data_IF_596379608464
#
_entry.id   IF_596379608464
#
_cell.length_a   1.000
_cell.length_b   1.000
_cell.length_c   1.000
_cell.angle_alpha   90.00
_cell.angle_beta   90.00
_cell.angle_gamma   90.00
#
_symmetry.space_group_name_H-M   'P 1'
#
loop_
_entity.id
_entity.type
_entity.pdbx_description
1 polymer ?
#
# COMPACT_ATOMS: atom_id res chain seq x y z
N UNK A 1 9.62 4.33 -16.12
CA UNK A 1 10.07 3.53 -14.75
C UNK A 1 9.83 2.07 -14.63
N UNK A 2 8.29 1.51 -14.83
CA UNK A 2 7.97 0.45 -14.59
C UNK A 2 8.14 -0.84 -15.98
N UNK A 3 8.78 0.13 -16.99
CA UNK A 3 9.62 -0.62 -18.41
C UNK A 3 10.46 -1.59 -18.28
N UNK A 4 10.99 -1.07 -16.90
CA UNK A 4 12.26 -2.48 -16.86
C UNK A 4 11.82 -3.95 -16.12
N UNK A 5 10.06 -3.68 -15.79
CA UNK A 5 9.83 -5.15 -15.37
C UNK A 5 8.22 -5.43 -16.10
N UNK A 6 8.48 -5.70 -17.64
CA UNK A 6 7.65 -5.41 -18.54
C UNK A 6 6.48 -6.40 -18.45
N UNK A 7 6.73 -7.49 -18.05
CA UNK A 7 5.03 -8.30 -17.46
C UNK A 7 3.99 -7.99 -16.49
N UNK A 8 4.84 -7.17 -15.49
CA UNK A 8 4.31 -6.42 -14.27
C UNK A 8 3.58 -5.14 -14.86
N UNK A 9 4.45 -4.57 -16.34
CA UNK A 9 3.49 -3.00 -16.57
C UNK A 9 2.37 -3.60 -17.54
N UNK A 10 2.17 -4.98 -18.17
CA UNK A 10 1.21 -5.33 -18.92
C UNK A 10 -0.23 -5.96 -17.90
N UNK A 11 0.13 -6.41 -17.08
CA UNK A 11 -0.77 -6.51 -16.41
C UNK A 11 -1.45 -5.11 -15.29
N UNK A 12 -0.37 -4.19 -15.08
CA UNK A 12 -0.71 -2.72 -14.50
C UNK A 12 -1.60 -1.96 -15.67
N UNK A 13 -1.11 -2.04 -16.66
CA UNK A 13 -2.05 -1.04 -17.53
C UNK A 13 -3.31 -1.73 -18.27
N UNK A 14 -3.43 -3.07 -18.03
CA UNK A 14 -4.92 -3.87 -18.12
C UNK A 14 -5.40 -3.43 -17.39
N UNK A 15 -5.31 -3.63 -15.69
CA UNK A 15 -5.95 -3.45 -14.74
C UNK A 15 -6.34 -1.73 -14.86
N UNK A 16 -5.53 -0.84 -14.76
CA UNK A 16 -5.82 0.27 -15.05
C UNK A 16 -7.06 1.21 -15.80
N UNK A 17 -6.47 0.53 -17.24
CA UNK A 17 -7.86 0.28 -17.99
C UNK A 17 -9.01 0.15 -17.67
N UNK A 18 -8.83 -1.33 -17.34
CA UNK A 18 -10.39 -2.01 -17.28
C UNK A 18 -11.15 -0.97 -16.11
N UNK A 19 -10.52 -0.33 -14.42
CA UNK A 19 -10.97 0.01 -13.93
C UNK A 19 -11.55 1.81 -14.09
N UNK A 20 -10.60 2.30 -15.39
CA UNK A 20 -11.27 3.87 -15.43
C UNK A 20 -12.42 4.09 -16.73
N UNK A 21 -11.71 2.78 -17.62
CA UNK A 21 -12.56 2.83 -19.34
C UNK A 21 -13.08 2.14 -19.29
N UNK A 22 -12.43 0.78 -18.73
CA UNK A 22 -13.59 -0.38 -19.13
C UNK A 22 -15.41 -0.42 -18.93
N UNK A 23 -15.97 -1.56 -19.51
CA UNK A 23 -16.84 -1.61 -18.61
C UNK A 23 -17.18 -2.05 -17.17
N UNK A 24 -18.01 -1.07 -16.59
CA UNK A 24 -18.17 -1.40 -15.26
C UNK A 24 -19.32 -0.87 -14.40
N UNK A 25 -19.54 -0.56 -13.74
CA UNK A 25 -21.09 -0.24 -12.68
C UNK A 25 -21.00 1.22 -12.55
N UNK A 26 -19.61 1.60 -12.57
CA UNK A 26 -19.41 3.20 -12.46
C UNK A 26 -19.89 3.72 -13.92
N UNK A 27 -20.41 4.86 -13.89
CA UNK A 27 -20.06 5.96 -15.17
C UNK A 27 -18.52 6.08 -15.20
N UNK A 28 -18.19 6.85 -16.48
CA UNK A 28 -16.56 7.16 -16.63
C UNK A 28 -16.45 8.10 -15.42
N UNK A 29 -17.41 9.52 -15.57
CA UNK A 29 -17.31 10.62 -14.82
C UNK A 29 -16.62 10.52 -13.16
N UNK A 30 -17.88 9.67 -12.63
CA UNK A 30 -17.52 9.24 -11.40
C UNK A 30 -16.23 8.07 -10.89
N UNK A 31 -16.17 7.42 -12.01
CA UNK A 31 -14.35 7.07 -12.06
C UNK A 31 -13.16 7.51 -11.76
N UNK A 32 -13.20 8.96 -12.70
CA UNK A 32 -12.28 9.83 -12.59
C UNK A 32 -12.28 10.55 -11.25
N UNK A 33 -13.97 10.94 -11.14
CA UNK A 33 -13.95 11.96 -9.67
C UNK A 33 -13.21 10.66 -8.25
N UNK A 34 -13.76 9.86 -8.35
CA UNK A 34 -13.57 9.07 -6.83
C UNK A 34 -11.85 8.56 -6.68
N UNK A 35 -11.15 8.81 -8.20
CA UNK A 35 -9.67 8.70 -8.38
C UNK A 35 -9.09 9.95 -7.73
N UNK A 36 -9.50 10.92 -8.20
CA UNK A 36 -9.06 12.21 -7.75
C UNK A 36 -9.34 12.41 -6.40
N UNK A 37 -10.64 12.21 -5.59
CA UNK A 37 -10.49 11.64 -4.12
C UNK A 37 -9.37 11.19 -3.59
N UNK A 38 -9.05 9.88 -3.79
CA UNK A 38 -8.16 8.90 -3.55
C UNK A 38 -6.76 9.58 -3.49
N UNK A 39 -6.29 9.79 -4.59
CA UNK A 39 -5.19 10.61 -4.92
C UNK A 39 -4.81 11.73 -3.95
N UNK A 40 -6.10 12.72 -3.72
CA UNK A 40 -6.14 14.09 -2.87
C UNK A 40 -5.87 13.13 -1.44
N UNK A 41 -6.03 11.79 -0.80
CA UNK A 41 -5.84 11.63 0.28
C UNK A 41 -4.19 11.84 1.06
N UNK A 42 -3.33 11.64 -0.16
CA UNK A 42 -1.91 11.52 0.05
C UNK A 42 -1.02 12.78 -0.57
N UNK A 43 -1.72 13.92 -1.02
CA UNK A 43 -1.36 14.83 -1.76
C UNK A 43 -0.62 14.47 -3.23
N UNK A 44 -0.99 13.57 -3.99
CA UNK A 44 0.16 13.08 -4.63
C UNK A 44 -0.61 14.43 -6.33
N UNK A 45 0.46 14.93 -6.14
CA UNK A 45 -0.64 16.38 -7.63
C UNK A 45 -0.47 15.56 -8.62
N UNK A 46 1.04 14.70 -8.73
CA UNK A 46 0.90 14.01 -10.51
C UNK A 46 -0.24 13.33 -10.76
N UNK A 47 -1.07 12.43 -9.74
CA UNK A 47 -2.32 11.72 -10.06
C UNK A 47 -3.62 12.93 -10.04
N UNK A 48 -3.66 13.64 -9.10
CA UNK A 48 -4.73 14.95 -9.12
C UNK A 48 -4.74 15.38 -10.52
N UNK A 49 -3.92 15.71 -10.78
CA UNK A 49 -3.50 16.76 -12.47
C UNK A 49 -4.54 15.63 -13.22
N UNK A 50 -3.64 14.54 -13.37
CA UNK A 50 -3.57 13.32 -14.58
C UNK A 50 -5.09 13.21 -14.86
N UNK A 51 -5.73 12.79 -13.29
CA UNK A 51 -7.39 12.45 -13.33
C UNK A 51 -8.20 13.86 -13.54
N UNK A 52 -7.98 15.09 -13.77
CA UNK A 52 -8.55 16.01 -13.37
C UNK A 52 -8.55 16.14 -14.58
N UNK A 53 -7.73 16.53 -15.69
CA UNK A 53 -7.96 16.19 -17.16
C UNK A 53 -8.99 15.06 -17.42
N UNK A 54 -8.51 13.94 -17.12
CA UNK A 54 -9.47 12.55 -17.30
C UNK A 54 -10.39 12.70 -17.61
N UNK A 55 -10.67 13.78 -16.13
CA UNK A 55 -12.67 13.60 -16.04
C UNK A 55 -13.23 14.74 -16.78
N UNK A 56 -12.34 15.73 -17.25
CA UNK A 56 -12.83 16.72 -18.01
C UNK A 56 -12.67 16.53 -19.43
N UNK A 57 -12.07 15.52 -19.85
CA UNK A 57 -12.47 14.80 -21.46
C UNK A 57 -12.96 14.04 -21.28
N UNK A 58 -13.50 12.84 -20.24
CA UNK A 58 -15.37 12.40 -20.51
C UNK A 58 -16.30 12.96 -20.09
N UNK A 59 -16.29 14.06 -20.08
CA UNK A 59 -17.55 15.24 -20.13
C UNK A 59 -17.97 15.53 -18.10
N UNK A 60 -17.24 15.58 -17.38
CA UNK A 60 -17.32 16.01 -16.38
C UNK A 60 -17.17 17.18 -16.29
N UNK A 61 -17.96 17.89 -14.94
CA UNK A 61 -18.50 19.23 -14.40
C UNK A 61 -16.95 19.75 -14.01
N UNK A 62 -16.63 21.09 -14.45
CA UNK A 62 -16.03 21.91 -13.81
C UNK A 62 -15.99 22.45 -12.62
N UNK A 63 -17.27 22.42 -12.36
CA UNK A 63 -17.91 22.60 -10.77
C UNK A 63 -17.52 22.11 -9.51
N UNK A 64 -17.44 20.35 -10.16
CA UNK A 64 -17.23 19.61 -9.40
C UNK A 64 -15.85 19.15 -8.40
N UNK A 65 -14.59 20.36 -9.66
CA UNK A 65 -13.57 20.41 -9.17
C UNK A 65 -13.19 21.49 -8.14
N UNK A 66 -14.35 22.52 -8.34
CA UNK A 66 -14.21 23.29 -6.81
C UNK A 66 -14.56 23.21 -5.64
N UNK A 67 -14.55 22.28 -5.58
CA UNK A 67 -14.63 21.01 -4.12
C UNK A 67 -15.61 20.29 -4.05
N UNK A 68 -15.87 18.67 -3.20
CA UNK A 68 -16.24 17.85 -2.28
C UNK A 68 -18.21 18.21 -2.33
N UNK A 69 -18.45 19.67 -2.14
CA UNK A 69 -19.59 19.79 -2.00
C UNK A 69 -20.15 20.37 -2.71
N UNK A 70 -19.53 20.58 -4.34
CA UNK A 70 -20.23 20.57 -5.57
C UNK A 70 -20.62 19.49 -6.21
N UNK A 71 -20.11 18.44 -6.09
CA UNK A 71 -20.04 17.01 -6.30
C UNK A 71 -21.35 16.43 -6.07
N UNK A 72 -21.78 15.50 -7.01
CA UNK A 72 -23.46 14.97 -6.61
C UNK A 72 -23.35 14.48 -5.19
N UNK A 73 -24.37 14.51 -4.49
CA UNK A 73 -24.46 13.24 -2.97
C UNK A 73 -24.07 11.75 -2.95
N UNK A 74 -24.11 11.47 -3.73
CA UNK A 74 -23.53 10.06 -4.16
C UNK A 74 -22.09 9.70 -3.96
N UNK A 75 -21.75 10.78 -4.28
CA UNK A 75 -19.78 11.18 -4.05
C UNK A 75 -19.28 11.44 -2.82
N UNK A 76 -20.03 12.60 -2.66
CA UNK A 76 -20.36 13.07 -1.26
C UNK A 76 -20.36 11.77 -0.03
N UNK A 77 -21.22 11.41 -0.14
CA UNK A 77 -21.40 10.04 1.07
C UNK A 77 -20.16 9.21 0.98
N UNK A 78 -19.73 8.97 -0.04
CA UNK A 78 -18.67 7.96 -0.03
C UNK A 78 -17.10 8.77 0.43
N UNK A 79 -17.14 9.83 0.20
CA UNK A 79 -16.20 10.21 1.20
C UNK A 79 -15.33 9.34 2.63
N UNK A 80 -16.18 9.27 3.21
CA UNK A 80 -15.86 8.50 4.50
C UNK A 80 -15.24 7.08 4.24
N UNK A 81 -15.70 6.75 3.53
CA UNK A 81 -15.11 5.39 3.02
C UNK A 81 -13.79 5.50 2.14
N UNK A 82 -13.79 6.29 1.65
CA UNK A 82 -11.84 6.64 0.93
C UNK A 82 -11.17 7.28 2.09
N UNK A 83 -11.90 7.95 3.20
CA UNK A 83 -10.78 8.12 4.14
C UNK A 83 -10.59 7.22 5.28
N UNK A 84 -11.54 6.13 5.29
CA UNK A 84 -11.10 5.13 6.13
C UNK A 84 -10.39 4.08 5.15
N UNK A 85 -10.64 3.66 4.15
CA UNK A 85 -9.48 2.93 3.19
C UNK A 85 -8.04 3.32 3.15
N UNK A 86 -7.86 4.58 2.74
CA UNK A 86 -6.64 5.14 2.73
C UNK A 86 -5.40 5.36 4.30
N UNK A 87 -6.42 5.01 4.66
CA UNK A 87 -5.27 5.45 6.42
C UNK A 87 -6.08 4.30 7.45
N UNK A 88 -6.96 3.80 7.65
CA UNK A 88 -7.36 2.78 8.62
C UNK A 88 -8.54 2.05 7.64
N UNK A 89 -7.88 1.15 7.11
CA UNK A 89 -8.54 0.40 6.03
C UNK A 89 -9.54 -0.86 7.48
N UNK A 90 -9.09 -1.03 8.17
CA UNK A 90 -9.31 -2.26 9.59
C UNK A 90 -10.73 -2.02 10.11
N UNK A 91 -10.91 0.06 10.09
CA UNK A 91 -12.20 0.72 10.58
C UNK A 91 -13.22 -0.16 9.51
N UNK A 92 -13.43 -0.25 8.26
CA UNK A 92 -13.95 -0.66 7.49
C UNK A 92 -14.94 -1.69 7.81
N UNK A 93 -16.66 -1.52 7.76
CA UNK A 93 -17.42 -2.60 8.46
C UNK A 93 -18.38 -2.60 7.59
N UNK A 94 -19.61 -3.48 7.94
CA UNK A 94 -20.55 -3.43 6.70
C UNK A 94 -21.50 -2.12 7.22
N UNK A 95 -21.46 -1.86 8.55
CA UNK A 95 -22.63 -0.42 8.73
C UNK A 95 -21.95 0.90 7.52
N UNK A 96 -20.54 0.63 7.09
CA UNK A 96 -20.31 1.53 6.03
C UNK A 96 -21.01 1.23 4.56
N UNK A 97 -21.13 0.08 4.56
CA UNK A 97 -21.75 -0.93 3.52
C UNK A 97 -22.85 -0.33 3.04
N UNK A 98 -23.81 -0.62 4.45
CA UNK A 98 -25.09 -0.45 4.68
C UNK A 98 -25.46 0.86 4.46
N UNK A 99 -24.67 1.66 5.17
CA UNK A 99 -24.89 3.59 4.95
C UNK A 99 -24.94 3.80 3.26
N UNK A 100 -23.95 3.19 2.14
CA UNK A 100 -23.74 3.67 1.17
C UNK A 100 -25.10 2.82 -0.03
N UNK A 101 -25.13 1.64 0.37
CA UNK A 101 -26.71 0.97 -0.14
C UNK A 101 -27.92 2.09 0.20
N UNK A 102 -27.90 2.32 1.49
CA UNK A 102 -29.08 3.64 2.00
C UNK A 102 -29.16 5.07 1.04
N UNK A 103 -28.26 5.32 0.95
CA UNK A 103 -27.60 6.56 -0.28
C UNK A 103 -28.04 6.32 -1.73
N UNK A 104 -27.97 4.89 -2.63
CA UNK A 104 -28.39 4.30 -3.60
C UNK A 104 -27.34 4.25 -4.48
N UNK A 105 -26.16 3.38 -3.30
CA UNK A 105 -24.98 2.83 -3.85
C UNK A 105 -25.71 1.31 -4.70
N UNK A 106 -25.52 0.75 -5.32
CA UNK A 106 -25.62 -0.97 -5.31
C UNK A 106 -24.19 -1.71 -4.65
N UNK A 107 -23.91 -2.80 -4.68
CA UNK A 107 -22.61 -3.68 -4.13
C UNK A 107 -21.69 -3.45 -4.77
N UNK A 108 -22.07 -3.92 -6.40
CA UNK A 108 -21.58 -3.66 -7.49
C UNK A 108 -20.79 -2.22 -8.01
N UNK A 109 -21.42 -1.33 -7.43
CA UNK A 109 -20.73 0.13 -7.89
C UNK A 109 -19.89 0.41 -6.14
N UNK A 110 -20.29 -0.35 -4.81
CA UNK A 110 -19.15 -0.11 -4.02
C UNK A 110 -18.39 -0.85 -3.90
N UNK A 111 -18.12 -2.12 -4.78
CA UNK A 111 -17.08 -2.74 -4.94
C UNK A 111 -16.28 -1.89 -6.30
N UNK A 112 -16.55 -1.41 -7.32
CA UNK A 112 -15.79 -0.75 -8.20
C UNK A 112 -15.09 0.32 -7.59
N UNK A 113 -15.96 1.03 -6.67
CA UNK A 113 -15.00 2.19 -6.24
C UNK A 113 -14.09 2.06 -4.94
N UNK A 114 -14.40 0.96 -4.31
CA UNK A 114 -12.88 0.08 -3.63
C UNK A 114 -12.38 -0.23 -4.42
N UNK A 115 -12.55 -0.52 -4.85
CA UNK A 115 -10.55 -1.03 -6.41
C UNK A 115 -10.15 0.69 -6.89
N UNK A 116 -10.85 1.18 -7.18
CA UNK A 116 -10.65 2.19 -7.75
C UNK A 116 -10.13 3.18 -6.71
N UNK A 117 -10.71 3.52 -5.56
CA UNK A 117 -9.67 3.87 -4.17
C UNK A 117 -8.54 3.23 -3.64
N UNK A 118 -8.63 2.11 -3.52
CA UNK A 118 -7.23 1.49 -2.91
C UNK A 118 -6.12 1.60 -4.08
N UNK A 119 -6.30 1.26 -5.54
CA UNK A 119 -5.46 1.66 -6.63
C UNK A 119 -5.01 2.66 -6.39
N UNK A 120 -5.71 3.96 -6.43
CA UNK A 120 -5.11 5.24 -6.22
C UNK A 120 -4.09 5.38 -5.00
N UNK A 121 -4.48 5.39 -3.74
CA UNK A 121 -4.03 5.19 -2.46
C UNK A 121 -2.44 4.68 -2.95
N UNK A 122 -2.50 3.43 -3.80
CA UNK A 122 -1.47 2.35 -3.61
C UNK A 122 -0.57 3.14 -4.82
N UNK A 123 -1.10 3.74 -5.57
CA UNK A 123 -0.08 4.57 -6.38
C UNK A 123 0.29 5.78 -6.03
N UNK A 124 -0.54 6.53 -5.13
CA UNK A 124 0.38 7.78 -4.67
C UNK A 124 1.58 7.14 -3.91
N UNK A 125 1.41 5.76 -3.48
CA UNK A 125 2.42 5.04 -2.51
C UNK A 125 3.65 4.87 -3.25
N UNK A 126 3.27 4.46 -4.52
CA UNK A 126 4.28 4.37 -5.38
C UNK A 126 5.06 5.43 -6.20
N UNK A 127 4.29 6.99 -6.40
CA UNK A 127 4.67 8.25 -6.96
C UNK A 127 5.71 9.02 -6.14
N UNK A 128 5.43 9.03 -4.88
CA UNK A 128 6.14 9.46 -3.84
C UNK A 128 7.23 8.52 -3.50
N UNK A 129 7.02 7.24 -3.17
CA UNK A 129 8.33 6.18 -3.50
C UNK A 129 9.57 6.44 -4.45
N UNK A 130 9.12 6.29 -5.42
CA UNK A 130 10.08 6.75 -6.66
C UNK A 130 10.33 8.05 -6.55
N UNK A 131 9.86 9.42 -5.71
CA UNK A 131 10.58 10.47 -6.19
C UNK A 131 9.72 11.35 -7.17
N UNK A 132 8.70 10.84 -7.71
CA UNK A 132 8.06 11.76 -9.29
C UNK A 132 7.44 13.14 -9.11
N UNK A 133 6.61 12.91 -7.44
CA UNK A 133 5.87 14.03 -6.70
C UNK A 133 7.40 15.32 -6.80
N UNK A 134 8.34 14.88 -6.18
CA UNK A 134 9.76 15.69 -5.65
C UNK A 134 10.18 16.64 -6.85
N UNK A 135 10.28 15.71 -8.14
CA UNK A 135 10.46 16.26 -9.20
C UNK A 135 9.57 17.09 -10.03
N UNK A 136 8.38 17.46 -9.97
CA UNK A 136 7.36 17.76 -10.07
C UNK A 136 6.89 18.82 -9.80
N UNK A 137 7.14 19.07 -8.25
CA UNK A 137 6.95 20.15 -7.28
C UNK A 137 8.79 21.24 -7.34
N UNK A 138 8.90 22.17 -7.85
CA UNK A 138 10.30 23.39 -8.00
C UNK A 138 10.58 23.10 -6.01
N UNK A 139 10.08 22.30 -4.88
CA UNK A 139 10.52 21.97 -3.83
C UNK A 139 12.24 22.58 -3.99
N UNK A 140 12.79 22.65 -2.73
CA UNK A 140 14.42 22.19 -2.77
C UNK A 140 14.83 20.71 -2.30
N UNK A 141 16.02 20.33 -2.64
CA UNK A 141 16.06 19.09 -2.29
C UNK A 141 16.78 18.80 -1.26
N UNK A 142 15.41 18.24 -0.38
CA UNK A 142 15.72 18.40 1.14
C UNK A 142 16.66 16.51 0.84
N UNK A 143 18.06 16.66 1.23
CA UNK A 143 18.26 15.03 2.14
C UNK A 143 17.47 14.42 2.75
N UNK A 144 17.95 13.38 2.04
CA UNK A 144 16.55 11.86 2.42
C UNK A 144 16.41 11.99 3.99
N UNK A 145 14.92 11.91 4.46
CA UNK A 145 14.84 12.10 6.00
C UNK A 145 15.12 10.88 6.48
N UNK A 146 15.62 9.97 5.89
CA UNK A 146 16.31 8.72 6.49
C UNK A 146 17.90 8.20 6.55
N UNK A 147 18.68 9.33 5.64
CA UNK A 147 20.14 9.81 6.22
C UNK A 147 19.92 10.36 7.46
N UNK A 148 19.20 11.25 8.28
CA UNK A 148 19.10 11.35 9.55
C UNK A 148 18.83 10.64 10.69
N UNK A 149 17.88 9.79 10.45
CA UNK A 149 17.24 8.64 11.12
C UNK A 149 17.97 7.60 11.53
N UNK A 150 19.36 8.09 12.46
CA UNK A 150 19.00 7.11 13.82
C UNK A 150 20.78 6.06 13.52
N UNK A 151 21.38 6.45 14.16
CA UNK A 151 22.39 5.71 14.98
C UNK A 151 22.30 4.65 15.81
N UNK A 152 20.94 4.28 15.85
CA UNK A 152 20.24 3.54 16.74
C UNK A 152 19.87 1.96 16.56
N UNK A 153 20.00 1.12 15.45
CA UNK A 153 19.76 -0.01 15.60
C UNK A 153 20.12 -0.80 16.19
N UNK A 154 19.83 -1.89 16.46
CA UNK A 154 20.15 -3.02 17.13
C UNK A 154 21.78 -3.64 16.24
N UNK A 155 22.20 -4.13 16.82
CA UNK A 155 23.94 -4.49 16.13
C UNK A 155 23.27 -5.47 15.07
N UNK A 156 22.67 -6.25 14.53
CA UNK A 156 21.75 -7.33 13.07
C UNK A 156 21.53 -5.90 12.10
N UNK A 157 21.07 -4.94 12.94
CA UNK A 157 20.18 -4.01 11.84
C UNK A 157 21.34 -3.27 11.03
N UNK A 158 22.72 -2.89 11.98
CA UNK A 158 23.42 -2.37 11.75
C UNK A 158 24.54 -2.88 10.52
N UNK A 159 24.82 -4.36 10.80
CA UNK A 159 25.42 -5.20 9.90
C UNK A 159 24.73 -5.04 8.90
N UNK A 160 23.19 -5.27 8.80
CA UNK A 160 22.45 -4.92 7.45
C UNK A 160 22.69 -3.73 6.61
N UNK A 161 22.69 -2.91 7.03
CA UNK A 161 22.91 -1.38 6.48
C UNK A 161 24.52 -1.06 6.26
N UNK A 162 25.37 -1.75 6.89
CA UNK A 162 26.71 -1.56 6.71
C UNK A 162 26.83 -2.14 5.12
N UNK A 163 26.36 -3.83 5.55
CA UNK A 163 26.74 -4.59 4.76
C UNK A 163 26.03 -4.84 3.54
N UNK A 164 25.11 -4.52 3.46
CA UNK A 164 23.90 -4.09 2.16
C UNK A 164 23.83 -5.42 1.54
N UNK A 165 23.53 -5.79 0.20
CA UNK A 165 23.36 -7.04 -0.80
C UNK A 165 23.97 -7.80 0.02
N UNK A 166 25.46 -7.93 0.22
CA UNK A 166 26.16 -8.99 0.77
C UNK A 166 26.32 -9.71 2.01
N UNK A 167 25.52 -8.73 3.25
CA UNK A 167 24.89 -9.87 4.48
C UNK A 167 23.43 -9.92 4.25
N UNK A 168 22.93 -9.46 3.53
CA UNK A 168 21.32 -9.55 3.46
C UNK A 168 21.39 -11.22 2.20
N UNK A 169 22.40 -11.56 1.26
CA UNK A 169 22.11 -12.75 0.82
C UNK A 169 22.79 -14.06 2.04
N UNK A 170 23.58 -13.77 2.75
CA UNK A 170 24.05 -14.75 3.42
C UNK A 170 23.40 -15.17 4.63
N UNK A 171 22.44 -14.28 4.95
CA UNK A 171 21.42 -14.49 5.91
C UNK A 171 20.10 -14.92 5.04
N UNK A 172 19.69 -14.71 3.92
CA UNK A 172 18.48 -15.69 3.51
C UNK A 172 19.07 -17.10 3.12
N UNK A 173 20.78 -17.20 2.58
CA UNK A 173 21.02 -18.40 2.73
C UNK A 173 20.79 -19.34 4.08
N UNK A 174 21.24 -18.64 5.21
CA UNK A 174 21.05 -19.43 6.60
C UNK A 174 19.61 -20.01 6.80
N UNK A 175 18.65 -18.95 6.68
CA UNK A 175 17.15 -18.77 7.09
C UNK A 175 16.89 -19.95 5.80
N UNK A 176 17.10 -20.43 4.54
CA UNK A 176 17.11 -21.16 3.59
C UNK A 176 17.25 -22.39 4.36
N UNK A 177 18.57 -22.55 5.03
CA UNK A 177 19.10 -23.97 5.29
C UNK A 177 18.43 -24.43 6.45
N UNK A 178 17.83 -23.33 7.33
CA UNK A 178 17.12 -23.51 8.45
C UNK A 178 15.54 -23.98 8.36
N UNK A 179 14.80 -23.70 7.09
CA UNK A 179 13.90 -23.71 6.45
C UNK A 179 13.98 -25.63 6.22
N UNK A 180 14.65 -26.16 5.33
CA UNK A 180 14.90 -27.31 5.26
C UNK A 180 14.85 -28.58 5.53
N UNK A 181 14.48 -28.14 7.39
CA UNK A 181 14.88 -29.33 8.34
C UNK A 181 13.05 -29.21 8.17
N UNK A 182 12.06 -29.09 7.66
CA UNK A 182 10.56 -29.74 8.12
C UNK A 182 9.93 -29.32 8.82
N UNK A 183 10.34 -28.21 10.28
CA UNK A 183 9.40 -27.81 10.78
C UNK A 183 8.71 -26.43 10.45
N UNK A 184 7.11 -27.19 10.31
CA UNK A 184 6.03 -26.39 10.27
C UNK A 184 6.17 -25.44 11.65
N UNK A 185 5.77 -24.18 11.38
CA UNK A 185 5.89 -23.16 12.22
C UNK A 185 4.52 -23.40 12.80
N UNK A 186 4.43 -23.75 14.22
CA UNK A 186 3.49 -23.49 15.15
C UNK A 186 2.36 -21.97 15.06
N UNK A 187 0.58 -22.31 14.70
CA UNK A 187 0.35 -20.96 14.81
C UNK A 187 0.50 -19.99 15.39
N UNK A 188 0.73 -20.70 17.18
CA UNK A 188 1.19 -20.01 18.52
C UNK A 188 2.33 -19.16 18.15
N UNK A 189 3.77 -19.93 17.82
CA UNK A 189 4.34 -19.21 17.38
C UNK A 189 4.91 -17.56 16.22
N UNK A 190 3.76 -18.37 15.56
CA UNK A 190 3.28 -17.11 14.17
C UNK A 190 2.42 -15.79 14.90
N UNK A 191 1.94 -16.29 16.14
CA UNK A 191 1.21 -15.37 16.79
C UNK A 191 2.00 -14.45 17.52
N UNK A 192 2.94 -15.10 18.42
CA UNK A 192 3.67 -14.37 19.04
C UNK A 192 5.07 -13.41 18.50
N UNK A 193 4.86 -14.24 17.39
CA UNK A 193 6.09 -13.32 16.15
C UNK A 193 5.50 -12.46 16.01
N UNK A 194 4.23 -12.35 14.96
CA UNK A 194 3.58 -11.10 14.74
C UNK A 194 3.11 -10.19 15.67
N UNK A 195 3.13 -10.43 17.05
CA UNK A 195 2.44 -9.66 17.64
C UNK A 195 3.96 -8.36 18.37
N UNK A 196 5.14 -9.63 18.27
CA UNK A 196 6.03 -8.66 18.39
C UNK A 196 6.71 -8.13 17.89
N UNK A 197 6.37 -8.19 16.37
CA UNK A 197 6.51 -7.30 15.24
C UNK A 197 5.69 -6.29 15.53
N UNK A 198 4.55 -6.50 15.72
CA UNK A 198 3.49 -5.12 15.55
C UNK A 198 3.58 -4.21 16.26
N UNK A 199 4.27 -4.72 18.09
CA UNK A 199 4.85 -3.83 18.63
C UNK A 199 5.93 -3.38 18.21
N UNK A 200 6.68 -3.62 17.44
CA UNK A 200 7.92 -2.97 17.57
C UNK A 200 7.48 -1.76 15.91
N UNK A 201 6.59 -2.20 14.77
CA UNK A 201 6.59 -1.14 14.10
C UNK A 201 5.56 -0.03 14.35
N UNK A 202 4.93 -0.36 16.03
CA UNK A 202 4.17 0.90 16.48
C UNK A 202 5.62 1.98 17.53
N UNK A 203 6.71 0.90 17.66
CA UNK A 203 8.11 2.00 18.46
C UNK A 203 8.91 2.86 17.18
N UNK A 204 8.43 2.26 16.02
CA UNK A 204 9.19 2.74 14.57
C UNK A 204 8.14 4.22 14.63
N UNK A 205 9.18 5.12 15.18
CA UNK A 205 8.34 6.56 14.62
C UNK A 205 8.81 7.02 13.17
N UNK A 206 8.38 7.11 12.17
CA UNK A 206 8.47 7.89 11.06
C UNK A 206 9.25 9.43 11.23
N UNK A 207 10.10 9.79 10.33
CA UNK A 207 10.86 11.35 10.59
C UNK A 207 9.63 12.16 10.21
N UNK A 208 10.26 12.89 11.93
CA UNK A 208 9.40 13.78 11.97
C UNK A 208 9.81 15.28 11.35
N UNK A 209 9.59 15.21 10.39
CA UNK A 209 9.84 16.33 9.23
C UNK A 209 9.01 17.71 10.23
N UNK A 210 10.15 18.59 10.68
CA UNK A 210 9.44 19.65 11.49
C UNK A 210 8.23 20.50 10.58
N UNK A 211 7.04 20.42 11.09
CA UNK A 211 6.25 21.09 10.12
C UNK A 211 6.26 22.75 10.62
N UNK A 212 7.37 23.36 10.00
CA UNK A 212 7.35 25.04 9.92
C UNK A 212 6.15 25.14 8.33
N UNK A 213 5.07 25.22 9.21
CA UNK A 213 3.63 25.77 9.36
C UNK A 213 3.20 24.65 8.72
N UNK A 214 2.04 24.09 9.71
CA UNK A 214 0.72 23.06 8.77
C UNK A 214 0.13 23.69 7.78
N UNK A 215 0.72 23.66 6.63
CA UNK A 215 0.38 23.64 5.69
C UNK A 215 -0.75 23.05 5.18
N UNK A 216 -1.86 23.41 5.40
CA UNK A 216 -3.42 22.33 5.11
C UNK A 216 -3.15 21.81 3.74
N UNK A 217 -3.65 20.32 3.45
CA UNK A 217 -3.61 19.81 2.07
C UNK A 217 -3.75 20.20 0.74
N UNK A 218 -3.09 20.45 0.40
CA UNK A 218 -3.44 21.05 -1.25
C UNK A 218 -4.63 21.05 -1.41
N UNK A 219 -4.97 19.72 -1.51
CA UNK A 219 -6.33 18.93 -1.93
C UNK A 219 -7.72 19.05 -0.85
N UNK A 220 -7.27 19.62 0.13
CA UNK A 220 -8.40 19.69 1.44
C UNK A 220 -10.11 19.89 1.04
N UNK A 221 -10.62 20.46 -0.47
CA UNK A 221 -11.46 21.16 -0.51
C UNK A 221 -12.06 20.22 -1.53
N UNK A 222 -10.94 19.12 -1.89
CA UNK A 222 -12.20 17.98 -2.78
C UNK A 222 -11.89 17.07 -1.98
N UNK A 223 -10.78 16.63 -0.95
CA UNK A 223 -10.97 15.49 -0.18
C UNK A 223 -11.11 16.23 1.42
N UNK A 224 -12.37 16.41 1.97
CA UNK A 224 -12.00 17.22 3.60
C UNK A 224 -11.57 16.26 4.54
N UNK A 225 -11.35 16.64 5.72
CA UNK A 225 -10.78 16.05 6.82
C UNK A 225 -9.31 15.45 6.35
N UNK A 226 -8.42 16.85 6.38
CA UNK A 226 -6.76 15.91 5.79
C UNK A 226 -6.16 15.72 7.31
N UNK A 227 -6.60 15.83 8.65
CA UNK A 227 -6.40 15.41 9.53
C UNK A 227 -6.49 13.46 9.53
N UNK A 228 -7.69 13.19 9.34
CA UNK A 228 -7.59 11.47 9.46
C UNK A 228 -6.64 10.77 8.14
N UNK A 229 -5.60 10.70 9.90
CA UNK A 229 -4.25 10.22 8.91
C UNK A 229 -4.19 8.53 9.24
N UNK A 230 -3.15 8.09 8.71
CA UNK A 230 -2.55 6.56 8.86
C UNK A 230 -2.45 6.90 10.53
N UNK A 231 -3.02 5.71 11.37
CA UNK A 231 -2.29 5.43 12.80
C UNK A 231 -1.99 4.38 12.81
N UNK A 232 -1.14 3.69 13.42
CA UNK A 232 -0.71 2.02 14.17
C UNK A 232 -1.70 1.17 14.22
N UNK A 233 -2.24 0.45 13.64
CA UNK A 233 -2.92 -0.74 14.29
C UNK A 233 -2.81 -1.23 15.42
N UNK A 234 -1.66 -1.11 15.83
CA UNK A 234 -1.32 -1.09 17.28
C UNK A 234 -0.67 -0.07 18.21
N UNK A 235 -1.97 0.58 18.79
CA UNK A 235 -1.61 1.85 19.89
C UNK A 235 -0.33 1.25 21.02
N UNK A 236 0.70 1.85 21.37
CA UNK A 236 1.33 1.11 22.63
C UNK A 236 0.13 1.42 24.03
N UNK A 237 0.26 0.63 24.64
CA UNK A 237 -0.40 0.44 25.57
C UNK A 237 -1.57 0.07 25.64
N UNK A 238 -2.23 -0.01 24.88
CA UNK A 238 -3.79 0.06 24.04
C UNK A 238 -4.41 -1.65 24.13
N UNK A 239 -5.59 -2.46 24.01
CA UNK A 239 -5.63 -3.28 23.80
C UNK A 239 -6.62 -2.46 22.44
N UNK A 240 -5.94 -3.31 21.02
CA UNK A 240 -6.34 -2.98 19.76
C UNK A 240 -8.32 -3.36 19.87
N UNK A 241 -9.07 -2.10 18.97
CA UNK A 241 -10.80 -2.85 19.54
C UNK A 241 -10.84 -3.45 18.33
N UNK A 242 -10.09 -3.47 17.62
CA UNK A 242 -10.30 -3.97 16.02
C UNK A 242 -9.44 -5.77 16.08
N UNK A 243 -9.73 -6.85 16.11
CA UNK A 243 -9.24 -7.77 15.67
C UNK A 243 -8.19 -8.14 14.33
N UNK A 244 -6.82 -8.47 14.57
CA UNK A 244 -6.12 -9.03 13.59
C UNK A 244 -6.63 -9.77 12.71
N UNK A 245 -6.72 -9.62 11.37
CA UNK A 245 -7.22 -10.61 10.55
C UNK A 245 -6.05 -11.63 9.93
N UNK A 246 -6.52 -12.69 9.92
CA UNK A 246 -6.08 -13.94 10.00
C UNK A 246 -6.04 -14.52 8.24
N UNK A 247 -5.17 -14.43 7.70
CA UNK A 247 -5.08 -14.68 6.33
C UNK A 247 -6.14 -15.78 5.82
N UNK A 248 -6.36 -17.11 7.21
CA UNK A 248 -6.98 -18.03 6.87
C UNK A 248 -8.82 -17.96 7.23
N UNK A 249 -8.58 -16.65 7.89
CA UNK A 249 -10.18 -15.99 7.74
C UNK A 249 -10.82 -15.62 6.80
N UNK A 250 -9.70 -14.37 6.09
CA UNK A 250 -9.87 -13.47 5.01
C UNK A 250 -8.61 -13.59 4.06
N UNK A 251 -8.60 -14.61 3.29
CA UNK A 251 -7.32 -14.29 2.43
C UNK A 251 -8.55 -13.99 0.96
N UNK A 252 -6.95 -13.49 -0.05
CA UNK A 252 -7.43 -13.16 -1.62
C UNK A 252 -7.78 -14.23 -2.33
N UNK A 253 -7.65 -15.70 -2.41
CA UNK A 253 -7.68 -16.55 -2.66
C UNK A 253 -9.16 -16.82 -2.09
N UNK A 254 -9.71 -17.02 -1.45
CA UNK A 254 -10.85 -17.84 -0.73
C UNK A 254 -12.22 -16.72 -0.71
N UNK A 255 -11.67 -15.03 -0.12
CA UNK A 255 -12.66 -13.90 0.36
C UNK A 255 -12.68 -12.93 -1.21
N UNK A 256 -11.28 -12.96 -0.84
CA UNK A 256 -10.73 -11.64 -2.11
C UNK A 256 -11.52 -11.89 -3.81
N UNK A 257 -10.48 -12.46 -3.87
CA UNK A 257 -11.14 -13.03 -5.58
C UNK A 257 -12.79 -13.41 -5.86
N UNK A 258 -12.92 -14.22 -4.83
CA UNK A 258 -14.63 -14.78 -4.96
C UNK A 258 -15.21 -13.57 -5.52
N UNK A 259 -14.73 -12.54 -4.40
CA UNK A 259 -16.50 -11.79 -4.37
C UNK A 259 -15.63 -10.67 -5.14
N UNK A 260 -14.93 -10.39 -5.91
CA UNK A 260 -14.81 -9.54 -7.15
C UNK A 260 -15.01 -10.17 -7.86
N UNK A 261 -15.10 -11.41 -8.36
CA UNK A 261 -15.15 -11.59 -9.65
C UNK A 261 -16.79 -12.40 -9.79
N UNK A 262 -17.83 -12.16 -8.81
CA UNK A 262 -19.15 -12.42 -8.47
C UNK A 262 -19.49 -11.20 -8.98
N UNK A 263 -19.26 -9.78 -8.37
CA UNK A 263 -19.62 -8.49 -8.74
C UNK A 263 -18.80 -7.74 -9.57
N UNK A 264 -17.90 -8.04 -9.95
CA UNK A 264 -17.13 -7.03 -11.24
C UNK A 264 -16.35 -7.86 -11.27
N UNK A 265 -16.33 -9.13 -12.49
CA UNK A 265 -15.55 -10.29 -12.69
C UNK A 265 -14.65 -10.16 -13.67
N UNK A 266 -14.35 -9.05 -14.44
CA UNK A 266 -13.04 -8.98 -15.17
C UNK A 266 -11.92 -7.82 -14.61
N UNK A 267 -12.63 -7.55 -13.52
CA UNK A 267 -10.98 -6.76 -12.35
C UNK A 267 -10.53 -8.05 -11.54
N UNK A 268 -11.50 -8.93 -11.15
CA UNK A 268 -11.16 -10.02 -10.35
C UNK A 268 -9.77 -10.84 -10.84
N UNK A 269 -9.91 -11.18 -12.69
CA UNK A 269 -9.02 -11.70 -12.78
C UNK A 269 -7.84 -11.15 -12.84
N UNK A 270 -7.92 -9.64 -13.61
CA UNK A 270 -6.85 -8.73 -13.57
C UNK A 270 -6.18 -8.31 -12.50
N UNK A 271 -6.79 -8.63 -11.19
CA UNK A 271 -6.44 -8.17 -9.67
C UNK A 271 -5.38 -9.18 -9.76
N UNK A 272 -5.84 -10.62 -9.67
CA UNK A 272 -5.63 -11.82 -9.10
C UNK A 272 -3.72 -12.11 -10.26
N UNK A 273 -4.14 -12.26 -11.39
CA UNK A 273 -2.92 -12.00 -12.24
C UNK A 273 -1.89 -10.91 -11.65
N UNK A 274 -2.39 -9.66 -11.04
CA UNK A 274 -1.51 -8.79 -11.08
C UNK A 274 -0.85 -8.93 -9.41
N UNK A 275 -1.30 -9.65 -8.48
CA UNK A 275 -0.67 -9.82 -7.30
C UNK A 275 -0.03 -10.95 -7.64
N UNK A 276 -0.31 -12.19 -8.13
CA UNK A 276 0.57 -12.91 -8.92
C UNK A 276 1.99 -12.58 -9.33
N UNK A 277 1.51 -12.08 -10.09
CA UNK A 277 3.11 -11.13 -10.98
C UNK A 277 3.60 -10.72 -10.21
N UNK A 278 3.40 -9.93 -9.33
CA UNK A 278 4.26 -9.03 -8.47
C UNK A 278 4.99 -9.40 -7.27
N UNK A 279 4.17 -10.44 -6.94
CA UNK A 279 4.88 -11.29 -5.28
C UNK A 279 5.48 -12.66 -6.15
N UNK A 280 5.86 -13.34 -7.39
CA UNK A 280 5.97 -13.97 -7.97
C UNK A 280 7.23 -13.45 -8.54
N UNK A 281 7.83 -12.45 -9.14
CA UNK A 281 8.30 -11.38 -10.09
C UNK A 281 10.01 -11.60 -9.41
N UNK A 282 10.92 -11.96 -10.42
CA UNK A 282 11.47 -12.48 -9.28
C UNK A 282 13.02 -12.57 -11.40
N UNK A 283 14.06 -12.27 -10.89
CA UNK A 283 15.36 -12.25 -12.07
C UNK A 283 16.23 -12.72 -11.41
N UNK A 284 15.72 -13.84 -10.36
CA UNK A 284 17.11 -14.28 -9.69
C UNK A 284 18.51 -13.68 -9.79
N UNK A 285 18.35 -12.48 -9.54
CA UNK A 285 19.64 -11.66 -9.17
C UNK A 285 19.24 -10.70 -8.04
N UNK A 286 20.37 -10.30 -7.41
CA UNK A 286 20.77 -8.94 -5.96
C UNK A 286 22.10 -8.22 -6.14
N UNK A 287 21.48 -7.17 -6.83
CA UNK A 287 22.85 -5.86 -7.15
C UNK A 287 23.53 -6.75 -8.05
N UNK A 288 25.06 -6.77 -7.71
CA UNK A 288 25.86 -7.20 -9.15
C UNK A 288 25.89 -8.78 -8.65
N UNK A 289 24.97 -9.91 -7.90
CA UNK A 289 24.95 -10.99 -7.92
C UNK A 289 23.75 -12.28 -8.52
N UNK A 290 24.29 -12.57 -9.71
CA UNK A 290 23.26 -13.34 -10.46
C UNK A 290 22.73 -15.14 -9.47
N UNK A 291 21.91 -15.26 -10.31
CA UNK A 291 21.46 -17.04 -9.73
C UNK A 291 21.17 -16.85 -7.88
N UNK A 292 20.33 -15.73 -7.47
CA UNK A 292 20.01 -15.35 -6.07
C UNK A 292 18.70 -15.80 -5.96
N UNK A 293 18.09 -16.84 -5.37
CA UNK A 293 16.30 -16.65 -4.94
C UNK A 293 16.71 -15.45 -3.96
N UNK A 294 15.71 -14.58 -4.35
CA UNK A 294 15.06 -13.44 -3.73
C UNK A 294 13.67 -13.92 -2.65
N UNK A 295 13.08 -14.68 -2.94
CA UNK A 295 11.88 -14.96 -1.93
C UNK A 295 11.50 -14.10 -0.86
N UNK A 296 12.53 -15.08 0.13
CA UNK A 296 12.32 -14.85 1.30
C UNK A 296 12.54 -13.54 1.54
N UNK A 297 12.78 -12.51 0.53
CA UNK A 297 13.08 -10.91 1.33
C UNK A 297 12.06 -10.24 0.52
N UNK A 298 11.20 -10.80 -0.77
CA UNK A 298 10.47 -10.38 -1.24
C UNK A 298 8.75 -10.34 0.02
N UNK A 299 8.79 -11.76 0.14
CA UNK A 299 8.13 -12.48 0.79
C UNK A 299 8.14 -11.74 2.55
N UNK A 300 9.38 -11.14 2.88
CA UNK A 300 9.39 -10.43 4.06
C UNK A 300 9.01 -8.82 3.86
N UNK A 301 9.13 -8.05 2.93
CA UNK A 301 8.57 -7.09 2.54
C UNK A 301 6.94 -7.28 2.64
N UNK A 302 6.47 -7.65 1.76
CA UNK A 302 5.06 -8.37 1.45
C UNK A 302 4.43 -8.17 3.10
N UNK A 303 5.01 -9.20 3.57
CA UNK A 303 4.16 -9.66 4.87
C UNK A 303 4.88 -8.49 5.99
N UNK A 304 5.60 -7.69 6.12
CA UNK A 304 6.04 -6.43 7.03
C UNK A 304 4.89 -5.36 6.86
N UNK A 305 4.50 -5.27 5.24
CA UNK A 305 3.30 -4.29 4.90
C UNK A 305 1.94 -4.67 5.22
N UNK A 306 1.42 -5.93 4.90
CA UNK A 306 0.34 -6.41 5.40
C UNK A 306 0.59 -6.49 7.05
N UNK A 307 1.73 -6.67 7.97
CA UNK A 307 1.76 -6.31 9.06
C UNK A 307 1.04 -5.05 9.53
N UNK A 308 1.63 -4.19 8.84
CA UNK A 308 1.10 -2.19 9.11
C UNK A 308 -0.53 -2.28 8.87
N UNK A 309 -0.85 -3.01 8.12
CA UNK A 309 -2.23 -3.01 8.43
C UNK A 309 -3.12 -4.02 8.83
N UNK A 310 -2.81 -4.60 10.01
CA UNK A 310 -3.45 -5.69 10.75
C UNK A 310 -3.78 -7.45 10.26
N UNK A 311 -2.94 -7.48 9.49
CA UNK A 311 -2.78 -8.72 8.50
C UNK A 311 -1.81 -9.75 9.02
N UNK A 312 -2.36 -10.96 9.43
CA UNK A 312 -1.51 -11.97 9.80
C UNK A 312 -1.35 -12.70 8.77
N UNK A 313 -0.22 -13.52 8.15
CA UNK A 313 -0.16 -14.87 7.32
C UNK A 313 0.34 -16.06 8.44
N UNK A 314 -0.64 -16.94 8.66
CA UNK A 314 -0.66 -18.34 9.54
C UNK A 314 0.49 -19.31 9.59
N UNK A 315 1.09 -19.41 8.42
CA UNK A 315 2.54 -19.95 7.89
C UNK A 315 3.85 -19.72 8.03
N UNK A 316 3.98 -18.12 8.53
CA UNK A 316 4.80 -17.25 8.62
C UNK A 316 5.69 -16.73 9.89
N UNK A 317 6.77 -16.95 10.39
CA UNK A 317 7.77 -16.46 10.71
C UNK A 317 7.93 -15.41 10.97
N UNK A 318 7.18 -14.38 11.23
CA UNK A 318 7.32 -12.79 11.53
C UNK A 318 9.07 -12.64 12.14
N UNK A 319 9.39 -13.37 13.12
CA UNK A 319 10.91 -12.95 13.16
C UNK A 319 11.84 -12.64 12.53
N UNK A 320 11.82 -13.34 11.63
CA UNK A 320 12.42 -13.51 9.85
C UNK A 320 12.94 -12.13 9.60
N UNK A 321 11.64 -11.19 9.47
CA UNK A 321 11.42 -10.14 8.83
C UNK A 321 12.65 -9.33 9.78
N UNK A 322 13.37 -9.03 10.58
CA UNK A 322 14.21 -8.41 11.49
C UNK A 322 15.16 -9.01 11.07
N UNK A 323 15.54 -10.09 10.34
CA UNK A 323 17.19 -10.59 10.01
C UNK A 323 16.78 -10.09 8.87
N UNK A 324 16.22 -9.44 7.84
CA UNK A 324 15.98 -9.79 6.58
C UNK A 324 15.66 -8.14 5.95
N UNK A 325 15.19 -7.43 6.93
CA UNK A 325 15.05 -6.16 6.59
C UNK A 325 15.61 -5.38 7.88
N UNK A 326 16.34 -4.05 7.15
CA UNK A 326 17.06 -3.06 8.36
C UNK A 326 15.81 -2.59 8.80
N UNK A 327 16.80 -1.51 9.97
CA UNK A 327 15.12 -0.46 10.89
C UNK A 327 15.36 1.03 9.55
N UNK A 328 16.42 1.05 9.13
CA UNK A 328 15.95 2.08 7.72
C UNK A 328 15.13 1.57 7.01
N UNK A 329 15.04 0.54 6.34
CA UNK A 329 14.07 0.40 5.36
C UNK A 329 13.08 -0.07 5.56
N UNK A 330 12.53 -0.73 6.76
CA UNK A 330 11.57 -0.57 7.28
C UNK A 330 10.58 0.70 8.01
N UNK A 331 11.12 1.51 8.07
CA UNK A 331 10.97 3.45 8.46
C UNK A 331 10.73 3.50 7.14
N UNK A 332 11.25 3.08 6.05
CA UNK A 332 11.23 3.48 4.60
C UNK A 332 9.92 3.04 4.22
N UNK A 333 9.75 1.98 4.37
CA UNK A 333 8.76 1.04 3.93
C UNK A 333 7.52 1.54 4.51
N UNK A 334 7.44 1.20 6.04
CA UNK A 334 6.51 2.05 6.74
C UNK A 334 5.10 3.46 6.07
N UNK A 335 6.80 4.70 6.09
CA UNK A 335 6.83 6.26 5.79
C UNK A 335 6.14 5.74 4.33
N UNK A 336 6.61 5.87 3.51
CA UNK A 336 5.93 5.32 1.80
C UNK A 336 4.62 4.60 1.74
N UNK A 337 4.01 3.73 2.63
CA UNK A 337 2.86 2.81 2.89
C UNK A 337 1.99 3.64 3.20
N UNK A 338 2.75 5.17 4.42
CA UNK A 338 0.70 5.07 5.68
C UNK A 338 1.30 6.33 5.32
N UNK A 339 2.28 7.52 4.97
CA UNK A 339 2.77 8.57 4.89
C UNK A 339 3.14 8.96 3.56
N UNK A 340 2.93 8.61 2.48
CA UNK A 340 3.73 8.82 1.50
C UNK A 340 4.20 10.45 0.73
N UNK A 341 3.05 11.20 1.34
CA UNK A 341 3.43 12.53 1.19
C UNK A 341 4.39 13.65 2.30
N UNK A 342 5.04 12.72 3.43
CA UNK A 342 6.45 12.91 4.31
C UNK A 342 7.68 13.02 3.36
N UNK A 343 7.58 12.20 2.03
CA UNK A 343 9.07 12.17 0.93
C UNK A 343 8.98 12.86 0.10
N UNK A 344 9.56 14.12 0.30
CA UNK A 344 9.77 15.14 -0.56
C UNK A 344 11.22 15.45 -1.16
N UNK A 345 11.71 13.94 -1.12
CA UNK A 345 13.21 14.05 -1.73
C UNK A 345 12.96 13.23 -3.27
N UNK A 346 14.01 13.52 -3.62
CA UNK A 346 14.06 13.28 -5.65
C UNK A 346 14.42 11.76 -5.24
N UNK A 347 15.38 11.15 -4.61
CA UNK A 347 15.66 9.38 -4.44
C UNK A 347 15.35 9.47 -2.98
N UNK A 348 14.57 9.20 -2.41
CA UNK A 348 13.81 8.59 -1.27
C UNK A 348 14.73 7.43 -0.69
N UNK A 349 15.23 7.06 -1.47
CA UNK A 349 15.27 5.37 -1.49
C UNK A 349 17.26 5.27 -1.32
N UNK A 350 18.15 6.54 -1.70
CA UNK A 350 19.19 6.73 -1.73
C UNK A 350 20.49 6.47 -0.70
N UNK A 351 19.51 6.03 0.20
CA UNK A 351 20.59 5.41 1.63
C UNK A 351 20.01 4.78 2.00
N UNK A 352 19.26 3.87 1.40
CA UNK A 352 18.54 2.18 2.21
C UNK A 352 18.86 1.61 0.73
N UNK A 353 18.77 0.13 0.85
CA UNK A 353 18.65 -1.23 0.35
C UNK A 353 20.39 -0.59 -0.57
N UNK A 354 21.40 -0.74 0.23
CA UNK A 354 22.85 -0.50 -0.18
C UNK A 354 22.86 -1.53 -0.96
N UNK A 355 23.61 -1.05 -2.54
CA UNK A 355 23.73 -2.17 -3.07
C UNK A 355 22.88 -2.74 -4.47
N UNK A 356 21.76 -2.85 -4.07
CA UNK A 356 20.64 -3.24 -4.99
C UNK A 356 20.94 -1.89 -6.57
N UNK A 357 20.13 -2.48 -7.62
CA UNK A 357 20.55 -1.66 -8.37
C UNK A 357 19.25 -0.87 -8.55
N UNK A 358 19.22 0.14 -9.70
CA UNK A 358 17.56 0.92 -9.60
C UNK A 358 16.80 0.35 -9.80
N UNK A 359 16.82 -0.75 -10.54
CA UNK A 359 15.56 -1.37 -11.13
C UNK A 359 14.86 -2.59 -10.29
N UNK A 360 15.49 -2.83 -8.78
CA UNK A 360 15.19 -3.63 -7.76
C UNK A 360 14.74 -2.93 -6.79
N UNK A 361 15.39 -1.32 -6.86
CA UNK A 361 14.76 -0.49 -5.82
C UNK A 361 12.99 -0.12 -6.26
N UNK A 362 13.09 0.03 -8.05
CA UNK A 362 11.63 0.03 -8.64
C UNK A 362 10.57 -0.95 -7.92
N UNK A 363 11.02 -2.49 -8.10
CA UNK A 363 10.69 -3.95 -7.87
C UNK A 363 10.70 -3.65 -6.53
N UNK A 364 10.98 -3.28 -5.70
CA UNK A 364 10.56 -3.40 -3.93
C UNK A 364 9.07 -2.16 -4.26
N UNK A 365 8.77 -0.99 -4.93
CA UNK A 365 8.23 0.07 -5.36
C UNK A 365 6.63 -0.94 -5.93
N UNK A 366 7.37 -2.01 -6.85
CA UNK A 366 6.01 -2.82 -7.03
C UNK A 366 5.37 -3.45 -6.03
N UNK A 367 6.46 -4.01 -4.74
CA UNK A 367 5.95 -4.90 -3.77
C UNK A 367 4.68 -3.95 -2.91
N UNK A 368 5.66 -2.40 -2.96
CA UNK A 368 4.90 -1.53 -1.59
C UNK A 368 3.58 -1.64 -2.53
N UNK A 369 3.18 -0.98 -3.77
CA UNK A 369 2.05 -0.77 -4.32
C UNK A 369 1.15 -1.87 -4.28
N UNK A 370 1.91 -3.20 -4.72
CA UNK A 370 0.56 -4.63 -4.04
C UNK A 370 -0.21 -4.91 -3.41
N UNK A 371 1.36 -4.49 -2.58
CA UNK A 371 1.02 -5.19 -1.07
C UNK A 371 -0.34 -4.39 -0.18
N UNK A 372 0.10 -2.95 -0.27
CA UNK A 372 -0.91 -2.06 0.45
C UNK A 372 -2.48 -1.88 -0.31
N UNK A 373 -2.34 -2.35 -1.74
CA UNK A 373 -3.48 -2.14 -2.61
C UNK A 373 -4.08 -3.67 -2.20
N UNK A 374 -3.58 -4.67 -1.68
CA UNK A 374 -4.16 -6.23 -1.43
C UNK A 374 -4.67 -5.84 -0.16
N UNK A 375 -4.20 -5.30 1.15
CA UNK A 375 -4.29 -5.18 2.39
C UNK A 375 -5.62 -4.21 2.51
N UNK A 376 -5.85 -2.65 1.15
CA UNK A 376 -7.13 -2.05 1.65
C UNK A 376 -8.35 -3.31 1.02
N UNK A 377 -8.02 -3.81 0.02
CA UNK A 377 -8.99 -4.37 -0.89
C UNK A 377 -9.53 -5.23 0.02
N UNK A 378 -8.78 -6.39 0.76
CA UNK A 378 -9.49 -7.43 1.59
C UNK A 378 -9.59 -6.66 2.92
N UNK A 379 -9.49 -5.57 3.20
CA UNK A 379 -10.18 -5.14 4.65
C UNK A 379 -11.95 -4.46 3.81
N UNK A 380 -11.84 -3.59 3.03
CA UNK A 380 -12.99 -3.49 2.13
C UNK A 380 -13.97 -4.76 1.87
N UNK A 381 -13.54 -6.04 1.01
CA UNK A 381 -13.84 -7.08 0.18
C UNK A 381 -14.83 -7.84 1.66
N UNK A 382 -14.02 -7.96 2.89
CA UNK A 382 -14.63 -8.80 3.91
C UNK A 382 -15.44 -7.82 4.67
N UNK A 383 -15.52 -6.37 4.52
CA UNK A 383 -16.59 -5.52 4.84
C UNK A 383 -18.24 -6.11 4.28
N UNK A 384 -17.79 -6.01 3.05
CA UNK A 384 -18.91 -6.01 1.71
C UNK A 384 -19.65 -7.66 2.14
N UNK A 385 -18.86 -8.69 2.03
CA UNK A 385 -19.10 -10.33 2.23
C UNK A 385 -19.88 -10.58 3.50
N UNK A 386 -19.82 -9.53 4.74
CA UNK A 386 -20.32 -9.37 6.24
C UNK A 386 -21.49 -8.83 5.80
N UNK A 387 -22.12 -8.11 4.89
CA UNK A 387 -22.93 -7.33 4.50
C UNK A 387 -23.95 -8.43 3.81
N UNK A 388 -23.32 -8.96 2.60
CA UNK A 388 -23.96 -9.93 2.01
C UNK A 388 -24.45 -11.29 3.12
N UNK A 389 -23.63 -11.38 3.60
CA UNK A 389 -24.10 -12.78 4.56
C UNK A 389 -25.54 -12.16 6.26
#
# INVERSE_FOLDING_TARGET
MLEEHPTYLEGFCRLHHELLSGDGPLPHTLRRYIAIMAACRHDCSFLVEEQKTAFLEVGGSEEWLQGLHYAPKKLQDLHHTNLILAHQPWLYNKHHVLKLVKSGWSVSEITHAICIMAQFHALSSFIHGCGVEATCSDLQVHSSPFVQACSSGSPSSRELSEGGVDILLERMRTLSLAQSDYNCISEELTRESFEKLKKQTANISTPEVECTNATHSRYSHLSPDPDFMYVDFHKRGEKTSVPTVKSQDCSWEEHGFSLVSELYNEVGDLLDDKFKTAYNMTYYTCGHKTHVDTFLFRQGVWNYLHCLYGIRHDDYDYSQINQLLERNLKMFLKTVSCYPEQLTCADPAASIMKGFLQSEKIHVMILVLEARLQAELLHGLRALGQYLM
#
